data_IF_664388242714
#
_entry.id   IF_664388242714
#
_cell.length_a   1.000
_cell.length_b   1.000
_cell.length_c   1.000
_cell.angle_alpha   90.00
_cell.angle_beta   90.00
_cell.angle_gamma   90.00
#
_symmetry.space_group_name_H-M   'P 1'
#
loop_
_entity.id
_entity.type
_entity.pdbx_description
1 polymer ?
#
# COMPACT_ATOMS: atom_id res chain seq x y z
N UNK A 1 -27.94 10.16 4.91
CA UNK A 1 -27.25 9.57 5.04
C UNK A 1 -25.62 9.90 3.83
N UNK A 2 -24.82 10.09 3.66
CA UNK A 2 -23.86 10.57 3.02
C UNK A 2 -23.14 9.64 3.30
N UNK A 3 -22.62 8.85 2.49
CA UNK A 3 -22.04 7.92 2.23
C UNK A 3 -21.03 7.97 1.48
N UNK A 4 -20.02 8.95 2.41
CA UNK A 4 -18.51 9.22 1.48
C UNK A 4 -18.19 7.92 1.05
N UNK A 5 -17.89 7.20 -0.06
CA UNK A 5 -17.20 6.40 -1.05
C UNK A 5 -16.09 6.34 -0.70
N UNK A 6 -15.47 5.55 0.12
CA UNK A 6 -13.93 5.30 0.40
C UNK A 6 -14.12 4.87 -0.89
N UNK A 7 -12.34 5.71 -1.76
CA UNK A 7 -12.29 5.08 -2.93
C UNK A 7 -11.61 3.70 -2.50
N UNK A 8 -11.53 2.68 -3.30
CA UNK A 8 -10.96 1.33 -3.05
C UNK A 8 -9.30 1.53 -3.12
N UNK A 9 -8.80 2.70 -3.64
CA UNK A 9 -7.49 2.75 -4.11
C UNK A 9 -6.89 3.33 -2.19
N UNK A 10 -7.96 4.11 -2.03
CA UNK A 10 -7.12 4.11 -0.10
C UNK A 10 -7.22 3.49 0.34
N UNK A 11 -8.41 2.33 0.30
CA UNK A 11 -8.68 1.10 1.52
C UNK A 11 -6.87 0.37 0.90
N UNK A 12 -6.93 0.12 -0.20
CA UNK A 12 -5.77 -0.74 -0.14
C UNK A 12 -4.67 -0.40 0.27
N UNK A 13 -4.47 1.28 -0.03
CA UNK A 13 -3.46 1.86 0.54
C UNK A 13 -2.96 1.74 2.29
N UNK A 14 -3.67 1.64 2.76
CA UNK A 14 -4.05 1.51 4.01
C UNK A 14 -3.76 -0.22 4.25
N UNK A 15 -4.52 -0.52 3.87
CA UNK A 15 -3.92 -2.31 3.85
C UNK A 15 -2.47 -2.43 3.86
N UNK A 16 -1.85 -2.02 2.66
CA UNK A 16 -0.59 -2.45 2.40
C UNK A 16 0.37 -1.59 3.54
N UNK A 17 -0.01 -0.24 3.85
CA UNK A 17 0.77 0.32 5.30
C UNK A 17 0.73 -0.37 6.44
N UNK A 18 -0.34 -1.09 6.57
CA UNK A 18 -0.77 -2.14 7.91
C UNK A 18 0.42 -3.26 7.71
N UNK A 19 0.09 -3.97 6.50
CA UNK A 19 1.36 -5.09 5.97
C UNK A 19 2.56 -4.80 6.13
N UNK A 20 3.15 -3.62 5.29
CA UNK A 20 4.13 -3.02 5.60
C UNK A 20 4.90 -2.91 6.90
N UNK A 21 3.93 -2.18 8.59
CA UNK A 21 4.29 -1.65 9.40
C UNK A 21 4.17 -3.13 10.30
N UNK A 22 3.58 -4.39 9.91
CA UNK A 22 3.23 -5.24 10.56
C UNK A 22 4.41 -6.10 10.02
N UNK A 23 4.83 -6.26 9.19
CA UNK A 23 6.19 -6.82 8.57
C UNK A 23 7.55 -6.56 9.25
N UNK A 24 7.79 -5.00 9.50
CA UNK A 24 8.58 -4.53 9.80
C UNK A 24 9.07 -4.77 11.46
N UNK A 25 7.61 -4.82 12.11
CA UNK A 25 7.51 -5.71 13.43
C UNK A 25 7.88 -7.22 13.66
N UNK A 26 7.09 -7.88 12.74
CA UNK A 26 7.68 -9.46 12.90
C UNK A 26 9.42 -9.38 12.09
N UNK A 27 9.79 -8.28 11.93
CA UNK A 27 11.62 -8.67 11.51
C UNK A 27 12.42 -8.29 12.98
N UNK A 28 11.38 -7.10 12.94
CA UNK A 28 12.54 -6.31 14.58
C UNK A 28 12.43 -7.38 15.67
N UNK A 29 11.13 -7.95 15.97
CA UNK A 29 10.90 -9.00 16.90
C UNK A 29 10.89 -10.36 16.73
N UNK A 30 11.48 -11.12 16.25
CA UNK A 30 11.95 -12.05 15.48
C UNK A 30 13.01 -12.87 16.06
N UNK A 31 12.80 -14.13 16.63
CA UNK A 31 13.98 -14.28 16.93
C UNK A 31 14.37 -15.82 16.31
N UNK A 32 13.81 -15.57 15.13
CA UNK A 32 14.09 -16.63 14.06
C UNK A 32 14.16 -16.42 12.51
N UNK A 33 15.20 -17.26 11.83
CA UNK A 33 15.91 -16.33 10.74
C UNK A 33 14.42 -16.35 9.98
N UNK A 34 13.51 -17.70 9.94
CA UNK A 34 12.42 -17.63 8.76
C UNK A 34 11.30 -16.47 8.84
N UNK A 35 11.61 -15.99 10.33
CA UNK A 35 10.27 -15.06 10.04
C UNK A 35 11.22 -14.02 10.05
N UNK A 36 12.51 -13.34 9.74
CA UNK A 36 13.35 -12.52 9.29
C UNK A 36 12.91 -12.64 7.71
N UNK A 37 13.62 -13.67 6.99
CA UNK A 37 13.60 -13.84 5.58
C UNK A 37 11.94 -13.15 5.32
N UNK A 38 10.78 -13.97 5.86
CA UNK A 38 9.70 -13.70 5.56
C UNK A 38 8.88 -12.62 5.56
N UNK A 39 9.46 -11.69 6.36
CA UNK A 39 9.26 -10.18 6.79
C UNK A 39 9.63 -9.23 6.10
N UNK A 40 10.74 -9.58 5.82
CA UNK A 40 11.55 -9.18 4.19
C UNK A 40 10.99 -9.13 3.04
N UNK A 41 10.54 -10.58 2.76
CA UNK A 41 9.95 -10.67 1.97
C UNK A 41 8.33 -10.02 1.30
N UNK A 42 7.66 -10.27 2.81
CA UNK A 42 6.63 -9.02 2.72
C UNK A 42 6.91 -7.80 2.75
N UNK A 43 7.78 -7.31 3.27
CA UNK A 43 8.19 -5.55 2.88
C UNK A 43 8.38 -5.24 1.33
N UNK A 44 9.39 -6.47 0.77
CA UNK A 44 9.29 -6.33 -0.56
C UNK A 44 7.82 -5.72 -1.65
N UNK A 45 7.29 -6.76 -1.28
CA UNK A 45 6.23 -6.99 -1.60
C UNK A 45 5.23 -5.53 -1.37
N UNK A 46 5.03 -5.55 -0.20
CA UNK A 46 4.03 -4.54 0.34
C UNK A 46 4.57 -2.80 -0.60
N UNK A 47 6.31 -2.59 -0.22
CA UNK A 47 6.70 -1.70 -0.96
C UNK A 47 6.15 -1.24 -2.11
N UNK A 48 6.64 -2.46 -2.88
CA UNK A 48 5.86 -2.98 -4.09
C UNK A 48 4.52 -2.27 -4.73
N UNK A 49 3.53 -3.00 -3.95
CA UNK A 49 2.74 -2.33 -4.09
C UNK A 49 1.65 -1.04 -3.91
N UNK A 50 2.97 -0.64 -2.61
CA UNK A 50 2.61 1.02 -2.46
C UNK A 50 3.23 2.10 -3.49
N UNK A 51 3.83 1.85 -3.95
CA UNK A 51 4.61 2.14 -5.40
C UNK A 51 3.72 2.29 -6.34
N UNK A 52 3.03 1.12 -6.52
CA UNK A 52 2.17 0.83 -8.21
C UNK A 52 0.49 1.96 -7.51
N UNK A 53 0.04 1.54 -6.79
CA UNK A 53 -0.93 2.57 -5.91
C UNK A 53 -0.74 3.91 -6.23
N UNK A 54 0.38 4.33 -5.69
CA UNK A 54 1.09 5.86 -5.68
C UNK A 54 0.96 6.00 -7.20
N UNK A 55 1.46 5.61 -8.36
CA UNK A 55 1.64 5.32 -9.36
C UNK A 55 0.23 5.41 -10.12
N UNK A 56 -0.54 4.66 -9.70
CA UNK A 56 -2.18 4.75 -10.26
C UNK A 56 -3.20 5.76 -9.64
N UNK A 57 -2.71 5.91 -8.68
CA UNK A 57 -3.45 7.32 -7.67
C UNK A 57 -3.20 8.90 -8.54
N UNK A 58 -1.79 9.09 -8.61
CA UNK A 58 -0.90 10.37 -9.42
C UNK A 58 -1.19 10.35 -11.08
N UNK A 59 -1.44 9.15 -12.14
CA UNK A 59 -1.94 9.13 -12.73
C UNK A 59 -3.61 9.30 -13.03
N UNK A 60 -4.23 8.90 -12.42
CA UNK A 60 -5.54 9.23 -11.86
C UNK A 60 -6.13 10.28 -12.03
N UNK A 61 -5.28 11.03 -11.37
CA UNK A 61 -5.08 12.87 -10.75
C UNK A 61 -4.77 13.43 -11.86
N UNK A 62 -3.58 13.27 -12.60
CA UNK A 62 -2.92 13.79 -14.04
C UNK A 62 -4.00 13.67 -15.00
N UNK A 63 -4.69 12.73 -15.08
CA UNK A 63 -5.96 12.47 -16.29
C UNK A 63 -6.90 13.27 -15.97
N UNK A 64 -7.07 13.20 -14.59
CA UNK A 64 -8.40 14.49 -14.29
C UNK A 64 -8.10 15.75 -14.12
N UNK A 65 -6.74 16.59 -14.24
CA UNK A 65 -6.24 17.83 -14.89
C UNK A 65 -6.16 17.77 -16.14
N UNK A 66 -5.69 16.95 -16.66
CA UNK A 66 -4.95 17.46 -18.11
C UNK A 66 -6.21 17.23 -19.07
N UNK A 67 -7.74 16.22 -18.40
CA UNK A 67 -8.67 16.30 -19.22
C UNK A 67 -9.72 16.06 -18.39
N UNK A 68 -10.76 17.26 -17.88
CA UNK A 68 -11.33 17.57 -16.99
C UNK A 68 -12.67 16.96 -17.21
N UNK A 69 -12.81 16.33 -18.28
CA UNK A 69 -14.59 16.12 -19.02
C UNK A 69 -15.11 15.01 -19.18
N UNK A 70 -13.88 13.88 -18.20
CA UNK A 70 -14.66 12.60 -18.05
C UNK A 70 -15.46 12.57 -16.66
#
# INVERSE_FOLDING_TARGET
MHTKTISPTAIIFWMLLIALFSAISTTIFSETLLNDRFGFALMAIAIVGLCLNITHMVLHTLLAICNPSH
#
